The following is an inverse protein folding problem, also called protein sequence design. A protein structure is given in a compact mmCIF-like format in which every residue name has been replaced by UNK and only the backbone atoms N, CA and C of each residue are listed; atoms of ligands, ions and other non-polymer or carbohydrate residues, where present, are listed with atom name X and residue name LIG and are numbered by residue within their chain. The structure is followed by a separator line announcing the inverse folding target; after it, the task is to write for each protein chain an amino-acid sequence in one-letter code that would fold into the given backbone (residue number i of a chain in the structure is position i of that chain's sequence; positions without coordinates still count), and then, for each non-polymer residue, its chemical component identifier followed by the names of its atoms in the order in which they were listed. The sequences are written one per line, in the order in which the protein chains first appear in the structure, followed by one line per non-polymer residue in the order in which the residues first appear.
data_IF_015659155395
#
_entry.id   IF_015659155395
#
_cell.length_a   1.000
_cell.length_b   1.000
_cell.length_c   1.000
_cell.angle_alpha   90.00
_cell.angle_beta   90.00
_cell.angle_gamma   90.00
#
_symmetry.space_group_name_H-M   'P 1'
#
loop_
_entity.id
_entity.type
_entity.pdbx_description
1 polymer ?
#
# COMPACT_ATOMS: atom_id res chain seq x y z
N UNK A 1 34.05 8.81 -27.43
CA UNK A 1 33.45 8.58 -26.31
C UNK A 1 31.97 8.54 -27.02
N UNK A 2 31.25 7.99 -27.36
CA UNK A 2 29.63 8.77 -27.32
C UNK A 2 29.17 8.24 -26.12
N UNK A 3 28.12 8.97 -25.47
CA UNK A 3 27.61 8.76 -24.12
C UNK A 3 26.47 8.59 -24.59
N UNK A 4 25.93 7.21 -24.47
CA UNK A 4 24.65 6.80 -24.91
C UNK A 4 23.45 7.48 -24.42
N UNK A 5 22.59 8.14 -25.23
CA UNK A 5 21.55 9.03 -24.60
C UNK A 5 20.85 7.92 -23.51
N UNK A 6 20.89 7.78 -22.25
CA UNK A 6 19.81 7.08 -21.33
C UNK A 6 18.25 7.67 -21.18
N UNK A 7 17.37 6.97 -21.34
CA UNK A 7 16.43 7.05 -21.69
C UNK A 7 15.75 6.99 -20.04
N UNK A 8 15.33 8.71 -19.62
CA UNK A 8 14.65 8.97 -17.96
C UNK A 8 13.90 7.71 -17.28
N UNK A 9 13.11 7.65 -18.43
CA UNK A 9 12.09 6.16 -17.66
C UNK A 9 12.29 4.93 -17.21
N UNK A 10 13.38 4.67 -18.43
CA UNK A 10 14.22 3.66 -17.77
C UNK A 10 15.38 3.52 -16.31
N UNK A 11 15.84 5.01 -16.21
CA UNK A 11 16.77 5.42 -14.74
C UNK A 11 15.71 5.17 -13.29
N UNK A 12 14.31 6.00 -14.13
CA UNK A 12 13.47 5.91 -12.99
C UNK A 12 13.20 4.38 -12.41
N UNK A 13 12.93 3.85 -13.14
CA UNK A 13 12.68 1.84 -12.99
C UNK A 13 13.64 1.21 -12.85
N UNK A 14 14.99 1.84 -12.81
CA UNK A 14 16.22 1.34 -12.37
C UNK A 14 16.57 1.58 -10.70
N UNK A 15 15.51 2.73 -10.23
CA UNK A 15 16.05 3.57 -8.81
C UNK A 15 15.89 2.61 -7.84
N UNK A 16 16.66 2.34 -7.31
CA UNK A 16 16.60 1.66 -5.63
C UNK A 16 16.04 2.48 -5.05
N UNK A 17 15.87 3.94 -4.68
CA UNK A 17 15.26 4.65 -4.01
C UNK A 17 13.57 4.82 -4.55
N UNK A 18 13.60 4.53 -5.28
CA UNK A 18 12.31 4.52 -5.97
C UNK A 18 11.33 2.82 -5.66
N UNK A 19 12.58 2.08 -5.69
CA UNK A 19 11.55 0.44 -5.08
C UNK A 19 11.54 0.31 -3.64
N UNK A 20 12.12 1.35 -2.64
CA UNK A 20 12.22 1.89 -1.53
C UNK A 20 10.76 2.40 -0.62
N UNK A 21 10.65 3.02 -2.00
CA UNK A 21 9.65 4.55 -1.79
C UNK A 21 8.66 3.03 -2.20
N UNK A 22 7.97 2.21 -2.94
CA UNK A 22 7.01 1.78 -3.05
C UNK A 22 6.89 0.72 -1.77
N UNK A 23 8.30 0.03 -1.83
CA UNK A 23 7.70 -1.02 -0.62
C UNK A 23 7.37 -0.15 0.40
N UNK A 24 7.66 0.67 1.02
CA UNK A 24 7.33 1.75 2.17
C UNK A 24 5.90 1.79 2.31
N UNK A 25 5.17 2.46 0.93
CA UNK A 25 4.17 2.70 0.66
C UNK A 25 2.88 1.32 0.86
N UNK A 26 3.32 -0.06 0.12
CA UNK A 26 2.80 -1.17 0.34
C UNK A 26 2.92 -1.35 1.54
N UNK A 27 3.26 -1.56 2.41
CA UNK A 27 3.59 -1.91 3.63
C UNK A 27 3.02 -0.78 4.64
N UNK A 28 2.48 0.27 4.18
CA UNK A 28 1.58 1.13 5.29
C UNK A 28 0.15 0.67 5.01
N UNK A 29 -0.49 0.84 3.81
CA UNK A 29 -1.28 0.20 2.77
C UNK A 29 -1.99 -1.19 3.63
N UNK A 30 -1.00 -2.31 3.23
CA UNK A 30 -1.12 -3.66 3.99
C UNK A 30 -1.44 -3.19 5.60
N UNK A 31 -1.21 -2.35 5.83
CA UNK A 31 -1.52 -2.32 7.43
C UNK A 31 -2.47 -1.76 7.46
N UNK A 32 -3.32 -0.60 7.24
CA UNK A 32 -4.20 -0.16 6.70
C UNK A 32 -5.53 -0.99 6.10
N UNK A 33 -5.33 -1.78 5.81
CA UNK A 33 -6.35 -3.20 5.47
C UNK A 33 -6.64 -4.11 6.77
N UNK A 34 -5.61 -4.05 7.65
CA UNK A 34 -5.52 -4.97 9.28
C UNK A 34 -6.46 -3.86 10.24
N UNK A 35 -7.03 -2.72 9.68
CA UNK A 35 -7.56 -2.07 10.84
C UNK A 35 -8.91 -2.41 11.02
N UNK A 36 -9.70 -3.23 10.19
CA UNK A 36 -10.90 -3.95 10.81
C UNK A 36 -10.75 -5.13 11.04
N UNK A 37 -11.05 -5.58 12.19
CA UNK A 37 -10.42 -7.53 13.00
C UNK A 37 -11.42 -8.14 11.75
N UNK A 38 -10.23 -9.25 11.68
CA UNK A 38 -10.25 -10.53 10.96
C UNK A 38 -10.77 -11.59 11.93
N UNK A 39 -11.68 -12.03 10.66
CA UNK A 39 -11.97 -13.68 11.13
C UNK A 39 -13.00 -13.59 12.66
N UNK A 40 -13.61 -12.22 13.03
CA UNK A 40 -14.32 -12.05 14.10
C UNK A 40 -15.99 -12.68 13.85
N UNK A 41 -16.70 -12.77 14.81
CA UNK A 41 -18.01 -13.08 14.66
C UNK A 41 -19.18 -11.97 14.31
N UNK A 42 -20.26 -12.11 13.05
CA UNK A 42 -21.10 -11.44 12.66
C UNK A 42 -21.48 -9.43 13.56
N UNK A 43 -21.88 -11.06 14.74
CA UNK A 43 -22.51 -9.42 15.90
C UNK A 43 -21.17 -8.91 16.58
N UNK A 44 -19.84 -9.31 16.38
CA UNK A 44 -18.94 -8.26 17.01
C UNK A 44 -19.09 -7.01 15.63
N UNK A 45 -18.61 -7.04 14.74
CA UNK A 45 -19.22 -6.06 13.32
C UNK A 45 -20.40 -5.44 13.20
N UNK A 46 -21.84 -6.33 13.93
CA UNK A 46 -22.80 -5.16 13.80
C UNK A 46 -22.84 -4.55 15.10
N UNK A 47 -21.97 -4.67 16.40
CA UNK A 47 -22.07 -4.00 17.24
C UNK A 47 -20.92 -2.77 16.95
N UNK A 48 -19.64 -2.83 16.59
CA UNK A 48 -18.91 -2.38 16.47
C UNK A 48 -18.68 -1.08 15.46
N UNK A 49 -19.47 -1.53 13.74
CA UNK A 49 -20.12 -0.55 12.95
C UNK A 49 -21.22 -0.47 12.41
N UNK A 50 -22.80 -1.18 13.18
CA UNK A 50 -23.84 -0.72 12.97
C UNK A 50 -24.44 -0.13 13.63
N UNK A 51 -24.27 1.11 14.75
CA UNK A 51 -24.69 2.09 15.36
C UNK A 51 -24.70 2.94 14.56
N UNK A 52 -24.56 3.49 13.23
CA UNK A 52 -24.74 4.42 12.85
C UNK A 52 -25.44 3.73 11.19
N UNK A 53 -25.68 2.69 10.99
CA UNK A 53 -26.79 1.97 10.01
C UNK A 53 -28.00 2.15 9.62
N UNK A 54 -28.81 2.81 10.80
CA UNK A 54 -30.24 3.32 11.34
C UNK A 54 -30.61 4.23 10.39
#
# INVERSE_FOLDING_TARGET
MTVLKKNPVWELFASVKLALFLLFTLAVTSIIGTIVPQNEAPGLYVQLYGPNLA
#
